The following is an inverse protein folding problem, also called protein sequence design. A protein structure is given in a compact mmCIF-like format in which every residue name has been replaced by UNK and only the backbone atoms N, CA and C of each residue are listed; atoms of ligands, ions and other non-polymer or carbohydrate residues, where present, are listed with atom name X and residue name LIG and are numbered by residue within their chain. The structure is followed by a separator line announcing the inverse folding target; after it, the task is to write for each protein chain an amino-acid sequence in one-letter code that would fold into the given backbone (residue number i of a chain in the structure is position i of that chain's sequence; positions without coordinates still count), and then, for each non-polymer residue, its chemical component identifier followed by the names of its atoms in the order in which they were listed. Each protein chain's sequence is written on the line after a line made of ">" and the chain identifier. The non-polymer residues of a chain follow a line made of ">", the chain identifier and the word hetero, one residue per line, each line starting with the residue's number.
data_IF_365265332901
#
_entry.id   IF_365265332901
#
_cell.length_a   1.000
_cell.length_b   1.000
_cell.length_c   1.000
_cell.angle_alpha   90.00
_cell.angle_beta   90.00
_cell.angle_gamma   90.00
#
_symmetry.space_group_name_H-M   'P 1'
#
loop_
_entity.id
_entity.type
_entity.pdbx_description
1 polymer ?
#
# COMPACT_ATOMS: atom_id res chain seq x y z
N UNK A 1 2.92 -15.00 8.14
CA UNK A 1 1.52 -14.77 9.11
C UNK A 1 2.22 -13.81 9.47
N UNK A 2 3.12 -13.46 10.73
CA UNK A 2 3.85 -12.28 11.40
C UNK A 2 4.21 -11.73 10.37
N UNK A 3 5.13 -12.27 9.74
CA UNK A 3 5.62 -11.14 8.36
C UNK A 3 4.70 -10.31 7.66
N UNK A 4 3.69 -10.63 6.98
CA UNK A 4 2.29 -9.75 6.79
C UNK A 4 2.00 -8.76 7.22
N UNK A 5 1.88 -8.97 8.63
CA UNK A 5 1.31 -8.17 9.62
C UNK A 5 2.34 -6.76 10.44
N UNK A 6 3.49 -7.11 9.99
CA UNK A 6 4.54 -6.51 10.51
C UNK A 6 5.10 -5.88 9.02
N UNK A 7 4.61 -5.96 7.85
CA UNK A 7 5.39 -5.28 6.85
C UNK A 7 5.07 -3.87 6.73
N UNK A 8 5.50 -3.04 6.69
CA UNK A 8 5.31 -1.76 6.31
C UNK A 8 5.91 -1.08 5.23
N UNK A 9 5.66 -0.49 4.76
CA UNK A 9 6.09 0.73 3.11
C UNK A 9 7.45 1.36 3.88
N UNK A 10 8.68 0.91 3.38
CA UNK A 10 10.00 1.78 3.61
C UNK A 10 9.42 3.10 2.92
N UNK A 11 10.42 3.96 3.21
CA UNK A 11 10.95 5.62 3.46
C UNK A 11 10.98 5.68 1.81
N UNK A 12 12.06 5.07 1.24
CA UNK A 12 12.21 5.32 -0.74
C UNK A 12 11.42 4.43 -1.32
N UNK A 13 10.04 3.10 -0.43
CA UNK A 13 9.68 2.39 -1.61
C UNK A 13 8.61 3.19 -1.50
N UNK A 14 8.31 2.98 -3.30
CA UNK A 14 6.89 3.10 -3.84
C UNK A 14 5.63 2.11 -3.16
N UNK A 15 4.34 3.00 -3.17
CA UNK A 15 3.37 2.13 -2.95
C UNK A 15 3.26 0.73 -3.93
N UNK A 16 3.83 0.78 -5.01
CA UNK A 16 3.87 -0.26 -6.18
C UNK A 16 5.00 -1.41 -5.90
N UNK A 17 5.98 -1.21 -5.30
CA UNK A 17 6.69 -2.30 -4.86
C UNK A 17 6.31 -2.56 -3.54
N UNK A 18 5.94 -2.30 -3.00
CA UNK A 18 4.95 -2.38 -1.27
C UNK A 18 4.07 -3.05 -1.45
N UNK A 19 3.26 -3.08 -2.48
CA UNK A 19 2.13 -4.08 -2.70
C UNK A 19 2.63 -5.15 -3.59
N UNK A 20 3.77 -5.08 -4.43
CA UNK A 20 3.99 -6.54 -4.24
C UNK A 20 4.44 -7.41 -3.79
N UNK A 21 5.48 -6.73 -3.17
CA UNK A 21 5.67 -7.96 -1.62
C UNK A 21 4.66 -8.09 -0.46
N UNK A 22 3.62 -7.42 -0.43
CA UNK A 22 2.67 -7.54 0.05
C UNK A 22 1.93 -9.22 -0.33
N UNK A 23 1.92 -9.13 -1.99
CA UNK A 23 1.04 -10.23 -2.70
C UNK A 23 2.55 -11.37 -2.75
N UNK A 24 3.70 -11.35 -2.44
CA UNK A 24 4.33 -12.20 -2.69
C UNK A 24 4.30 -12.89 -1.48
N UNK A 25 4.55 -11.78 0.05
CA UNK A 25 4.36 -12.44 0.85
C UNK A 25 2.72 -13.54 1.14
N UNK A 26 1.22 -12.89 1.49
CA UNK A 26 0.64 -13.74 1.10
C UNK A 26 0.19 -14.94 -0.17
N UNK A 27 1.07 -14.77 -0.88
CA UNK A 27 0.71 -15.73 -1.89
C UNK A 27 1.31 -17.16 -1.60
N UNK A 28 2.52 -16.78 -0.55
CA UNK A 28 3.42 -17.87 0.04
C UNK A 28 2.35 -18.35 1.38
N UNK A 29 1.57 -17.55 2.08
CA UNK A 29 0.82 -18.12 3.31
C UNK A 29 -0.30 -18.99 2.26
N UNK A 30 -0.97 -17.99 1.04
CA UNK A 30 -2.00 -19.44 0.69
C UNK A 30 -1.65 -20.51 -0.39
N UNK A 31 -0.68 -20.53 -0.82
CA UNK A 31 0.31 -22.06 -0.86
C UNK A 31 0.66 -22.89 0.04
N UNK A 32 0.59 -22.05 1.34
CA UNK A 32 0.58 -23.08 2.60
C UNK A 32 -0.28 -23.40 3.33
N UNK A 33 -1.78 -23.48 2.52
CA UNK A 33 -2.93 -23.56 3.18
C UNK A 33 -3.51 -23.06 4.34
N UNK A 34 -2.67 -21.92 4.66
CA UNK A 34 -2.81 -21.20 6.14
C UNK A 34 -4.20 -19.96 5.78
N UNK A 35 -4.63 -19.88 4.89
CA UNK A 35 -5.42 -18.49 4.62
C UNK A 35 -6.60 -19.22 3.51
N UNK A 36 -7.37 -19.06 3.80
CA UNK A 36 -8.59 -19.11 2.35
C UNK A 36 -8.57 -17.41 0.99
N UNK A 37 -8.15 -17.97 -0.10
CA UNK A 37 -8.62 -16.78 -1.29
C UNK A 37 -9.31 -15.54 -0.92
N UNK A 38 -10.56 -16.15 -0.95
CA UNK A 38 -11.30 -15.28 -0.20
C UNK A 38 -11.04 -14.02 0.78
N UNK A 39 -10.15 -14.36 1.42
CA UNK A 39 -9.95 -13.24 2.32
C UNK A 39 -8.62 -12.61 1.86
N UNK A 40 -8.11 -12.81 0.67
CA UNK A 40 -6.79 -11.78 0.20
C UNK A 40 -7.57 -10.59 0.04
N UNK A 41 -8.59 -9.81 -0.49
CA UNK A 41 -8.93 -8.67 -0.60
C UNK A 41 -9.08 -8.02 0.85
N UNK A 42 -9.68 -8.20 1.84
CA UNK A 42 -10.12 -7.82 2.72
C UNK A 42 -8.21 -7.52 3.54
N UNK A 43 -7.22 -8.50 3.44
CA UNK A 43 -6.27 -8.27 3.74
C UNK A 43 -5.24 -7.39 3.46
N UNK A 44 -5.10 -7.73 2.18
CA UNK A 44 -4.41 -6.69 0.97
C UNK A 44 -5.09 -4.98 1.20
N UNK A 45 -6.12 -4.51 1.80
CA UNK A 45 -6.88 -3.78 1.96
C UNK A 45 -6.32 -2.84 2.94
N UNK A 46 -6.48 -4.08 4.40
CA UNK A 46 -6.01 -3.27 5.34
C UNK A 46 -4.51 -3.12 5.71
N UNK A 47 -4.19 -3.49 5.26
CA UNK A 47 -2.32 -4.06 5.35
C UNK A 47 -1.90 -3.13 4.47
N UNK A 48 -2.06 -2.75 3.47
CA UNK A 48 -1.55 -1.79 2.47
C UNK A 48 -2.23 -0.63 2.67
N UNK A 49 -3.12 -0.03 3.53
CA UNK A 49 -3.37 1.00 3.73
C UNK A 49 -2.56 1.14 5.03
N UNK A 50 -2.76 0.77 6.10
CA UNK A 50 -2.13 0.47 7.99
C UNK A 50 -0.94 0.30 7.81
N UNK A 51 -0.02 -0.31 6.04
CA UNK A 51 1.56 -0.05 6.19
C UNK A 51 2.30 0.66 5.27
N UNK A 52 1.36 2.30 4.85
CA UNK A 52 1.61 3.01 4.11
C UNK A 52 2.57 3.91 5.01
N UNK A 53 3.77 4.41 4.75
CA UNK A 53 4.48 5.06 5.66
C UNK A 53 4.07 6.74 5.61
N UNK A 54 3.84 6.95 4.48
CA UNK A 54 3.16 8.50 4.37
C UNK A 54 1.84 8.83 5.06
N UNK A 55 1.57 9.80 6.46
CA UNK A 55 0.34 10.10 6.20
C UNK A 55 -0.38 10.80 6.16
N UNK A 56 0.00 11.99 5.21
CA UNK A 56 -0.35 12.21 3.84
C UNK A 56 -1.41 11.33 3.39
N UNK A 57 -0.72 9.97 2.15
CA UNK A 57 -1.22 9.42 1.74
C UNK A 57 -2.23 8.74 2.59
N UNK A 58 -2.53 8.41 3.51
CA UNK A 58 -3.29 7.94 4.69
C UNK A 58 -4.12 8.35 4.72
N UNK A 59 -4.17 9.88 5.25
CA UNK A 59 -5.34 10.72 5.21
C UNK A 59 -6.35 10.83 4.05
N UNK A 60 -5.58 11.16 3.09
CA UNK A 60 -5.93 11.25 1.41
C UNK A 60 -6.65 10.09 1.02
N UNK A 61 -6.65 8.88 1.34
CA UNK A 61 -6.74 7.95 0.92
C UNK A 61 -7.69 7.00 1.88
N UNK A 62 -7.95 7.64 2.97
CA UNK A 62 -8.79 7.22 4.13
C UNK A 62 -10.42 6.43 3.83
N UNK A 63 -10.96 7.71 3.08
CA UNK A 63 -12.18 7.63 2.68
C UNK A 63 -12.58 6.91 1.63
N UNK A 64 -11.59 6.49 0.92
CA UNK A 64 -11.45 5.01 -0.02
C UNK A 64 -11.65 4.07 0.55
N UNK A 65 -11.06 4.01 1.12
CA UNK A 65 -10.67 2.23 2.28
C UNK A 65 -12.38 2.21 3.06
N UNK A 66 -13.12 3.03 3.30
CA UNK A 66 -14.29 2.95 3.74
C UNK A 66 -15.31 2.54 3.07
N UNK A 67 -14.77 2.87 2.08
CA UNK A 67 -16.37 3.02 0.70
C UNK A 67 -16.23 1.37 -0.05
N UNK A 68 -16.00 0.19 0.94
CA UNK A 68 -15.79 -1.08 0.69
C UNK A 68 -15.09 -1.43 -1.14
N UNK A 69 -14.19 -0.95 -0.70
CA UNK A 69 -13.14 -0.92 -2.52
C UNK A 69 -12.47 -2.34 -2.48
N UNK A 70 -12.81 -2.78 -3.43
CA UNK A 70 -11.83 -3.80 -4.13
C UNK A 70 -10.98 -3.83 -3.72
N UNK A 71 -9.30 -4.70 -3.88
CA UNK A 71 -8.05 -4.00 -3.75
C UNK A 71 -7.16 -3.45 -4.53
N UNK A 72 -7.89 -3.96 -6.20
CA UNK A 72 -7.65 -3.73 -7.34
C UNK A 72 -7.48 -2.05 -7.02
N UNK A 73 -8.61 -1.62 -7.04
CA UNK A 73 -9.70 -0.46 -7.25
C UNK A 73 -8.54 0.59 -6.28
N UNK A 74 -8.59 0.27 -4.83
CA UNK A 74 -7.89 1.10 -3.39
C UNK A 74 -6.20 0.61 -4.06
N UNK A 75 -6.06 0.20 -5.10
CA UNK A 75 -4.59 0.15 -4.93
C UNK A 75 -3.92 1.15 -6.28
N UNK A 76 -5.01 1.53 -7.04
CA UNK A 76 -4.98 2.23 -8.35
C UNK A 76 -4.95 3.75 -7.55
N UNK A 77 -5.96 3.64 -6.74
CA UNK A 77 -6.16 5.35 -5.77
C UNK A 77 -5.38 5.58 -5.15
N UNK A 78 -5.28 4.33 -4.51
CA UNK A 78 -3.51 5.01 -3.68
C UNK A 78 -2.19 5.42 -4.47
N UNK A 79 -2.10 5.02 -5.26
CA UNK A 79 -0.84 5.41 -6.34
C UNK A 79 -1.54 6.63 -7.01
N UNK A 80 -2.45 7.17 -7.47
CA UNK A 80 -2.67 7.78 -8.03
C UNK A 80 -2.60 9.40 -7.18
N UNK A 81 -3.07 9.19 -5.53
CA UNK A 81 -2.99 10.10 -4.46
C UNK A 81 -0.95 10.32 -4.41
N UNK A 82 -0.53 8.85 -4.19
CA UNK A 82 0.60 8.84 -4.22
C UNK A 82 1.36 10.00 -5.35
N UNK A 83 1.12 9.90 -6.84
CA UNK A 83 1.43 11.19 -7.66
C UNK A 83 1.57 12.33 -7.53
N UNK A 84 -0.26 12.67 -7.06
CA UNK A 84 -0.53 13.70 -7.14
C UNK A 84 0.40 14.37 -6.13
N UNK A 85 0.78 13.97 -4.81
CA UNK A 85 1.68 14.28 -3.76
C UNK A 85 2.91 14.57 -4.00
N UNK A 86 3.75 13.72 -5.06
CA UNK A 86 4.83 13.93 -5.33
C UNK A 86 4.69 15.08 -5.90
N UNK A 87 4.00 15.30 -7.02
CA UNK A 87 4.02 16.52 -8.11
C UNK A 87 3.32 17.85 -7.66
N UNK A 88 2.99 17.80 -6.31
CA UNK A 88 2.22 18.96 -5.36
C UNK A 88 3.45 19.21 -4.34
N UNK A 89 4.38 18.13 -4.10
CA UNK A 89 5.69 18.59 -3.20
C UNK A 89 7.00 17.99 -3.92
N UNK A 90 7.64 18.73 -5.08
CA UNK A 90 8.41 18.14 -5.74
C UNK A 90 10.00 18.14 -5.09
N UNK A 91 10.54 16.46 -4.86
CA UNK A 91 11.98 16.86 -4.37
C UNK A 91 12.44 18.61 -4.84
N UNK A 92 12.80 19.31 -3.69
CA UNK A 92 13.74 20.65 -3.75
C UNK A 92 14.84 20.03 -4.71
N UNK A 93 15.37 20.23 -5.40
CA UNK A 93 16.66 20.12 -6.41
C UNK A 93 17.02 21.24 -6.04
N UNK A 94 17.93 21.30 -4.49
CA UNK A 94 19.10 22.33 -4.22
C UNK A 94 20.24 22.08 -5.05
N UNK A 95 20.32 23.01 -6.14
CA UNK A 95 20.86 23.05 -6.81
C UNK A 95 22.21 23.97 -6.23
N UNK A 96 23.10 23.32 -5.25
CA UNK A 96 24.25 24.02 -4.88
C UNK A 96 25.19 25.13 -6.00
N UNK A 97 24.67 25.90 -6.02
CA UNK A 97 25.85 26.48 -7.16
C UNK A 97 27.16 27.02 -5.85
#
# INVERSE_FOLDING_TARGET
>A
MKEFFNASQKLEETVTSFGCRLEAILEQAFKGGHLPRSAKNELMCERLWSGLHSEALKSSTRHKLDSSQQYDQLFKDIRQVERDLKLSNPPKFRVKV
#
